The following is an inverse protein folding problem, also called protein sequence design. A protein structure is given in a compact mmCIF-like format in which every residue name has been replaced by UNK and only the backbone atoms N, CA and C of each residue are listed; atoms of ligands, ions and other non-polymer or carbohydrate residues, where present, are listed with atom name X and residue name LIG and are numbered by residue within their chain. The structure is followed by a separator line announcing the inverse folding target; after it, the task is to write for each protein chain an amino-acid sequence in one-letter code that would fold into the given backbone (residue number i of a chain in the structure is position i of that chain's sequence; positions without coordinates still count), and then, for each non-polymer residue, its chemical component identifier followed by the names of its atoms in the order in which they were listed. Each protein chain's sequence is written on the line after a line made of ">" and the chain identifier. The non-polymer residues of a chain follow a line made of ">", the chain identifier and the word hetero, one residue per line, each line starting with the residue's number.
data_IF_867936714974
#
_entry.id   IF_867936714974
#
_cell.length_a   1.000
_cell.length_b   1.000
_cell.length_c   1.000
_cell.angle_alpha   90.00
_cell.angle_beta   90.00
_cell.angle_gamma   90.00
#
_symmetry.space_group_name_H-M   'P 1'
#
loop_
_entity.id
_entity.type
_entity.pdbx_description
1 polymer ?
#
# COMPACT_ATOMS: atom_id res chain seq x y z
N UNK A 1 10.47 -4.48 -2.15
CA UNK A 1 9.08 -5.00 -1.99
C UNK A 1 7.85 -3.78 -1.74
N UNK A 2 6.73 -3.30 -2.70
CA UNK A 2 5.91 -2.63 -1.88
C UNK A 2 5.04 -3.04 -0.59
N UNK A 3 4.80 -4.35 -0.97
CA UNK A 3 4.15 -4.93 0.43
C UNK A 3 5.09 -4.96 1.55
N UNK A 4 6.47 -4.94 1.63
CA UNK A 4 7.00 -4.99 3.07
C UNK A 4 6.92 -3.44 3.54
N UNK A 5 6.75 -2.55 2.35
CA UNK A 5 6.78 -1.27 2.67
C UNK A 5 5.52 -0.75 3.13
N UNK A 6 4.23 -1.45 3.16
CA UNK A 6 2.98 -0.75 3.38
C UNK A 6 2.59 -1.77 4.41
N UNK A 7 3.41 -2.93 4.76
CA UNK A 7 3.49 -3.85 6.63
C UNK A 7 4.09 -2.68 6.97
N UNK A 8 5.61 -2.38 7.35
CA UNK A 8 6.23 -1.65 7.94
C UNK A 8 5.75 -0.17 8.38
N UNK A 9 5.53 0.68 7.57
CA UNK A 9 4.71 2.03 7.35
C UNK A 9 3.59 1.69 8.60
N UNK A 10 2.45 0.71 7.70
CA UNK A 10 1.22 0.87 8.83
C UNK A 10 1.61 0.29 10.33
N UNK A 11 2.79 -0.38 10.32
CA UNK A 11 3.03 -0.81 12.02
C UNK A 11 3.44 0.64 12.68
N UNK A 12 4.23 0.97 11.79
CA UNK A 12 4.65 2.40 12.23
C UNK A 12 4.14 3.45 12.96
N UNK A 13 2.71 3.77 11.35
CA UNK A 13 1.93 5.01 11.61
C UNK A 13 0.60 4.51 12.14
N UNK A 14 0.55 3.13 11.87
CA UNK A 14 -1.16 2.76 12.53
C UNK A 14 -1.81 3.31 11.54
N UNK A 15 -1.39 3.64 10.61
CA UNK A 15 -2.42 4.40 9.58
C UNK A 15 -2.43 4.24 8.22
N UNK A 16 -3.98 3.81 7.91
CA UNK A 16 -3.59 2.88 5.99
C UNK A 16 -2.64 4.19 5.20
N UNK A 17 -1.75 3.42 3.83
CA UNK A 17 -1.09 3.89 3.56
C UNK A 17 -1.35 4.02 1.83
N UNK A 18 -1.15 5.42 1.56
CA UNK A 18 -1.61 5.77 0.10
C UNK A 18 -0.87 5.60 -1.19
N UNK A 19 -1.01 5.36 -2.60
CA UNK A 19 -0.27 5.46 -3.36
C UNK A 19 0.86 6.45 -3.25
N UNK A 20 0.32 8.08 -3.18
CA UNK A 20 1.14 8.88 -2.98
C UNK A 20 2.02 8.87 -2.20
N UNK A 21 1.87 8.62 -1.05
CA UNK A 21 3.03 8.30 0.02
C UNK A 21 3.83 7.40 -0.12
N UNK A 22 3.47 6.38 -1.09
CA UNK A 22 4.70 5.75 -1.10
C UNK A 22 5.37 5.74 -2.57
N UNK A 23 4.80 6.80 -3.46
CA UNK A 23 5.18 7.18 -4.78
C UNK A 23 6.35 8.05 -4.46
N UNK A 24 6.41 8.81 -3.25
CA UNK A 24 6.73 9.96 -2.91
C UNK A 24 8.56 9.22 -2.10
N UNK A 25 7.97 8.64 -1.34
CA UNK A 25 8.82 7.57 -0.29
C UNK A 25 9.70 6.38 -1.44
N UNK A 26 9.36 5.56 -2.17
CA UNK A 26 10.36 4.89 -3.60
C UNK A 26 10.80 6.07 -4.52
N UNK A 27 10.12 7.10 -4.89
CA UNK A 27 10.85 8.20 -6.03
C UNK A 27 9.96 7.54 -7.56
N UNK A 28 9.25 6.84 -7.45
CA UNK A 28 8.40 6.15 -9.00
C UNK A 28 7.23 6.43 -8.87
N UNK A 29 6.70 6.54 -9.87
CA UNK A 29 5.40 7.26 -10.34
C UNK A 29 4.29 6.41 -9.34
N UNK A 30 3.36 7.51 -9.65
CA UNK A 30 2.20 7.07 -8.59
C UNK A 30 1.10 5.83 -9.44
N UNK A 31 1.32 6.05 -10.95
CA UNK A 31 0.31 4.71 -11.82
C UNK A 31 1.67 3.73 -11.67
N UNK A 32 2.55 3.76 -11.27
CA UNK A 32 3.52 2.16 -10.91
C UNK A 32 3.04 1.67 -9.87
N UNK A 33 3.09 2.75 -8.66
CA UNK A 33 2.36 2.17 -7.10
C UNK A 33 0.88 1.77 -7.25
N UNK A 34 0.04 2.52 -8.08
CA UNK A 34 -1.15 1.99 -8.18
C UNK A 34 -1.34 0.27 -9.01
N UNK A 35 -0.46 0.22 -9.90
CA UNK A 35 -0.37 -1.30 -10.42
C UNK A 35 0.16 -1.84 -9.43
N UNK A 36 0.84 -1.82 -8.77
CA UNK A 36 1.71 -3.11 -7.89
C UNK A 36 0.47 -2.83 -6.61
N UNK A 37 -0.05 -2.29 -6.31
CA UNK A 37 -1.03 -2.15 -4.95
C UNK A 37 -2.47 -2.92 -5.66
N UNK A 38 -2.55 -3.25 -6.93
CA UNK A 38 -3.35 -3.61 -7.58
C UNK A 38 -3.21 -5.07 -7.57
N UNK A 39 -2.38 -5.52 -8.08
CA UNK A 39 -1.58 -6.54 -8.14
C UNK A 39 -1.97 -7.37 -6.27
N UNK A 40 -1.59 -6.55 -5.75
CA UNK A 40 -1.32 -6.93 -4.09
C UNK A 40 -3.01 -7.45 -3.77
N UNK A 41 -3.78 -6.34 -4.14
CA UNK A 41 -4.82 -6.20 -3.96
C UNK A 41 -5.79 -7.83 -4.11
N UNK A 42 -5.61 -7.61 -4.89
CA UNK A 42 -5.96 -9.02 -5.98
C UNK A 42 -5.30 -10.38 -5.67
N UNK A 43 -4.32 -10.13 -4.78
CA UNK A 43 -3.80 -11.84 -4.19
C UNK A 43 -4.06 -11.48 -2.54
N UNK A 44 -4.98 -10.84 -2.40
CA UNK A 44 -5.31 -10.76 -0.77
C UNK A 44 -4.51 -10.07 0.19
N UNK A 45 -2.96 -9.59 -0.56
CA UNK A 45 -1.97 -9.14 0.41
C UNK A 45 -2.26 -7.96 0.84
N UNK A 46 -3.15 -7.02 0.94
CA UNK A 46 -3.45 -5.64 1.03
C UNK A 46 -4.85 -5.81 0.61
N UNK A 47 -5.84 -4.84 1.53
CA UNK A 47 -7.06 -4.74 1.39
C UNK A 47 -7.51 -3.05 1.38
N UNK A 48 -8.44 -2.63 0.82
CA UNK A 48 -9.18 -1.04 0.87
C UNK A 48 -9.81 -0.91 2.24
N UNK A 49 -9.44 0.65 2.12
CA UNK A 49 -10.02 0.80 3.50
C UNK A 49 -11.33 1.72 3.07
N UNK A 50 -11.72 2.44 4.08
CA UNK A 50 -13.12 3.38 3.60
C UNK A 50 -12.48 4.89 3.50
N UNK A 51 -11.22 4.96 3.28
CA UNK A 51 -10.37 5.79 2.58
C UNK A 51 -10.24 5.48 1.20
N UNK A 52 -10.39 6.24 0.26
CA UNK A 52 -10.39 6.01 -1.61
C UNK A 52 -9.00 5.61 -1.34
N UNK A 53 -7.82 6.29 -1.51
CA UNK A 53 -6.65 6.15 -1.60
C UNK A 53 -5.85 5.18 -0.41
N UNK A 54 -6.74 4.76 0.54
CA UNK A 54 -5.49 4.47 2.13
C UNK A 54 -5.51 2.55 1.26
N UNK A 55 -4.45 2.01 1.84
CA UNK A 55 -4.41 0.27 2.06
C UNK A 55 -3.59 -0.17 3.24
N UNK A 56 -4.46 -0.61 3.61
CA UNK A 56 -3.63 -1.69 5.05
C UNK A 56 -3.46 -3.39 4.86
N UNK A 57 -2.21 -3.69 5.16
CA UNK A 57 -2.05 -4.90 4.96
C UNK A 57 -3.06 -5.91 5.48
N UNK A 58 -3.79 -7.03 4.84
CA UNK A 58 -4.48 -7.71 5.08
C UNK A 58 -3.70 -8.88 6.05
N UNK A 59 -4.67 -10.24 6.69
CA UNK A 59 -4.23 -11.27 7.44
C UNK A 59 -2.60 -11.74 6.83
N UNK A 60 -2.84 -11.68 5.53
CA UNK A 60 -2.36 -12.86 4.63
C UNK A 60 -0.81 -11.97 4.75
N UNK A 61 -0.96 -10.83 4.57
CA UNK A 61 0.37 -9.71 4.44
C UNK A 61 1.45 -9.66 5.70
#
# INVERSE_FOLDING_TARGET
>A
MILKLIVDEYVKAAEPIGSKTLSEMLNVSSATIRNEMGVLEDLGYIEKTHTSSGRVPSEKG
#
